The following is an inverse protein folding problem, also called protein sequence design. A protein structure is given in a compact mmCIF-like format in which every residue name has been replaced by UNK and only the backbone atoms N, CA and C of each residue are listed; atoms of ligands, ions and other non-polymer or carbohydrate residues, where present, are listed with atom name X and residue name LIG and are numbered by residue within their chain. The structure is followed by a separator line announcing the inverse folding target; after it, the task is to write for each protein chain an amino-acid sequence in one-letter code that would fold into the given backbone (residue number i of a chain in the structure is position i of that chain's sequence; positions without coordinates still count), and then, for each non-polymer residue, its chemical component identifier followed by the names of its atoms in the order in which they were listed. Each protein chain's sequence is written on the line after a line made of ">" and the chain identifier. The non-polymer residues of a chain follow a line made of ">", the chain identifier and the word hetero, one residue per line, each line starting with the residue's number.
data_IF_515449345398
#
_entry.id   IF_515449345398
#
_cell.length_a   1.000
_cell.length_b   1.000
_cell.length_c   1.000
_cell.angle_alpha   90.00
_cell.angle_beta   90.00
_cell.angle_gamma   90.00
#
_symmetry.space_group_name_H-M   'P 1'
#
loop_
_entity.id
_entity.type
_entity.pdbx_description
1 polymer ?
#
# COMPACT_ATOMS: atom_id res chain seq x y z
N UNK A 1 8.21 1.68 -32.35
CA UNK A 1 7.96 2.66 -31.14
C UNK A 1 6.87 1.66 -31.18
N UNK A 2 7.13 0.80 -29.18
CA UNK A 2 5.88 0.28 -28.75
C UNK A 2 5.06 0.91 -28.63
N UNK A 3 3.31 0.69 -28.87
CA UNK A 3 2.69 1.43 -27.82
C UNK A 3 2.69 0.87 -26.43
N UNK A 4 3.27 2.35 -25.53
CA UNK A 4 2.64 2.35 -24.46
C UNK A 4 1.14 2.30 -23.62
N UNK A 5 0.58 0.90 -23.50
CA UNK A 5 -0.39 0.84 -22.97
C UNK A 5 -0.88 1.94 -22.50
N UNK A 6 -2.19 2.29 -22.41
CA UNK A 6 -2.58 3.45 -21.83
C UNK A 6 -3.32 2.78 -20.15
N UNK A 7 -2.77 3.38 -19.09
CA UNK A 7 -2.67 2.93 -17.54
C UNK A 7 -3.94 3.04 -17.86
N UNK A 8 -4.92 1.54 -17.34
CA UNK A 8 -6.48 1.10 -16.29
C UNK A 8 -6.72 1.90 -15.50
N UNK A 9 -8.13 2.53 -15.53
CA UNK A 9 -8.30 3.16 -14.22
C UNK A 9 -8.87 1.98 -13.30
N UNK A 10 -8.37 2.27 -12.02
CA UNK A 10 -8.80 1.55 -10.72
C UNK A 10 -9.85 2.04 -10.77
N UNK A 11 -10.85 0.26 -11.27
CA UNK A 11 -12.79 0.71 -10.85
C UNK A 11 -12.51 0.55 -9.46
N UNK A 12 -13.75 1.99 -9.17
CA UNK A 12 -14.24 2.15 -7.62
C UNK A 12 -14.89 0.97 -6.75
N UNK A 13 -15.25 -0.31 -7.76
CA UNK A 13 -15.40 -1.32 -7.26
C UNK A 13 -14.30 -2.13 -6.24
N UNK A 14 -13.46 -1.76 -7.47
CA UNK A 14 -12.37 -2.54 -6.55
C UNK A 14 -11.51 -2.01 -5.32
N UNK A 15 -11.67 -0.57 -5.09
CA UNK A 15 -11.10 0.09 -4.51
C UNK A 15 -11.72 0.17 -3.28
N UNK A 16 -13.22 0.42 -3.26
CA UNK A 16 -14.43 -0.48 -2.60
C UNK A 16 -13.81 -1.77 -1.36
N UNK A 17 -13.46 -2.79 -2.66
CA UNK A 17 -13.16 -4.04 -2.39
C UNK A 17 -11.74 -4.14 -1.44
N UNK A 18 -11.14 -3.13 -1.87
CA UNK A 18 -9.47 -2.96 -1.31
C UNK A 18 -9.42 -2.02 0.23
N UNK A 19 -10.69 -1.40 0.45
CA UNK A 19 -10.85 -0.94 1.89
C UNK A 19 -11.42 -2.14 2.14
N UNK A 20 -12.41 -3.02 1.98
CA UNK A 20 -12.80 -3.53 3.16
C UNK A 20 -12.29 -4.71 3.44
N UNK A 21 -11.39 -4.98 2.44
CA UNK A 21 -10.10 -6.12 2.99
C UNK A 21 -9.03 -6.15 4.00
N UNK A 22 -8.73 -4.75 3.72
CA UNK A 22 -7.38 -4.27 4.55
C UNK A 22 -8.11 -3.46 6.10
N UNK A 23 -9.11 -2.64 6.00
CA UNK A 23 -9.56 -2.00 7.06
C UNK A 23 -10.88 -2.18 7.24
N UNK A 24 -11.89 -3.39 6.89
CA UNK A 24 -12.77 -3.79 7.10
C UNK A 24 -13.93 -2.83 7.38
N UNK A 25 -14.84 -2.98 8.33
CA UNK A 25 -15.97 -1.77 8.00
C UNK A 25 -15.82 -0.67 9.15
N UNK A 26 -14.96 -0.09 8.59
CA UNK A 26 -14.22 1.27 9.29
C UNK A 26 -14.09 2.34 8.92
N UNK A 27 -14.31 3.69 9.11
CA UNK A 27 -14.67 4.85 7.88
C UNK A 27 -13.34 5.25 8.10
N UNK A 28 -12.14 4.86 9.07
CA UNK A 28 -10.83 5.35 8.77
C UNK A 28 -9.89 4.64 8.92
N UNK A 29 -8.44 4.61 8.86
CA UNK A 29 -7.64 4.00 8.96
C UNK A 29 -6.29 4.88 9.05
N UNK A 30 -5.08 4.38 9.69
CA UNK A 30 -3.90 5.24 9.39
C UNK A 30 -2.97 4.60 7.72
N UNK A 31 -2.78 5.41 6.95
CA UNK A 31 -2.02 4.97 5.86
C UNK A 31 -0.97 3.74 5.92
N UNK A 32 -0.84 2.58 4.72
CA UNK A 32 -0.54 1.44 5.46
C UNK A 32 1.00 1.77 5.17
N UNK A 33 1.66 2.90 4.06
CA UNK A 33 2.47 3.18 3.84
C UNK A 33 3.30 4.00 4.72
N UNK A 34 2.93 5.24 5.46
CA UNK A 34 3.65 6.09 6.31
C UNK A 34 3.49 6.18 7.32
N UNK A 35 1.90 5.36 8.03
CA UNK A 35 1.79 4.66 9.29
C UNK A 35 1.02 6.28 10.08
N UNK A 36 1.88 7.48 9.60
CA UNK A 36 1.34 8.51 10.19
C UNK A 36 -0.15 9.63 9.85
N UNK A 37 0.01 9.47 8.88
CA UNK A 37 -1.63 10.01 8.25
C UNK A 37 -2.63 9.46 8.46
N UNK A 38 -3.87 9.82 8.54
CA UNK A 38 -5.17 9.44 8.91
C UNK A 38 -5.69 9.25 7.53
N UNK A 39 -6.32 8.28 7.11
CA UNK A 39 -7.33 8.02 5.69
C UNK A 39 -8.44 7.56 5.93
N UNK A 40 -9.20 8.05 5.52
CA UNK A 40 -10.98 7.90 5.36
C UNK A 40 -11.34 7.11 4.20
N UNK A 41 -12.29 6.21 3.95
CA UNK A 41 -12.92 5.45 3.32
C UNK A 41 -13.81 6.31 2.25
N UNK A 42 -14.10 7.42 2.33
CA UNK A 42 -15.21 8.49 1.42
C UNK A 42 -13.93 9.31 1.15
N UNK A 43 -13.72 9.39 -0.29
CA UNK A 43 -12.50 10.04 -0.86
C UNK A 43 -13.19 11.19 -1.30
N UNK A 44 -14.59 11.61 -0.63
CA UNK A 44 -15.08 12.70 -1.66
C UNK A 44 -14.41 14.22 -0.69
N UNK A 45 -15.06 14.35 0.95
CA UNK A 45 -14.72 15.58 1.54
C UNK A 45 -13.07 15.56 1.90
N UNK A 46 -13.15 14.42 2.05
CA UNK A 46 -11.43 14.25 2.81
C UNK A 46 -10.60 13.76 1.83
N UNK A 47 -10.82 13.38 0.37
CA UNK A 47 -9.83 12.77 -0.47
C UNK A 47 -8.41 12.20 0.07
N UNK A 48 -8.51 11.57 1.38
CA UNK A 48 -6.91 11.46 1.61
C UNK A 48 -6.54 9.91 1.35
N UNK A 49 -7.32 9.18 0.82
CA UNK A 49 -6.74 7.68 0.49
C UNK A 49 -7.07 7.73 -0.71
N UNK A 50 -6.00 6.84 -0.91
CA UNK A 50 -5.91 5.96 -2.86
C UNK A 50 -5.24 4.56 -2.71
N UNK A 51 -5.83 4.13 -3.73
CA UNK A 51 -5.47 2.79 -3.73
C UNK A 51 -3.92 2.34 -5.18
N UNK A 52 -2.67 2.19 -4.00
CA UNK A 52 -1.66 2.42 -4.56
C UNK A 52 -1.24 1.13 -4.72
N UNK A 53 -0.13 0.59 -5.86
CA UNK A 53 0.42 -0.15 -5.94
C UNK A 53 0.89 -0.96 -5.49
N UNK A 54 1.57 -2.04 -5.28
CA UNK A 54 2.60 -2.98 -4.61
C UNK A 54 4.02 -3.28 -5.34
N UNK A 55 3.28 -3.81 -6.84
CA UNK A 55 3.89 -3.89 -8.10
C UNK A 55 3.36 -2.82 -8.75
N UNK A 56 4.29 -1.63 -8.86
CA UNK A 56 4.01 -0.61 -9.95
C UNK A 56 3.39 -1.27 -11.48
N UNK A 57 2.55 -0.30 -11.87
CA UNK A 57 1.98 -0.61 -12.93
C UNK A 57 2.97 -0.37 -14.35
N UNK A 58 4.16 0.43 -14.04
CA UNK A 58 4.93 0.50 -14.97
C UNK A 58 5.82 -0.83 -14.88
N UNK A 59 5.83 -1.45 -13.71
CA UNK A 59 6.47 -2.90 -13.85
C UNK A 59 5.79 -4.31 -13.78
N UNK A 60 4.58 -3.71 -14.47
CA UNK A 60 3.64 -4.84 -14.57
C UNK A 60 2.32 -5.09 -13.51
N UNK A 61 2.35 -4.45 -12.68
CA UNK A 61 1.57 -4.67 -11.44
C UNK A 61 0.07 -4.28 -12.09
N UNK A 62 -0.67 -5.22 -12.05
CA UNK A 62 -2.32 -5.23 -12.17
C UNK A 62 -3.12 -4.62 -11.03
N UNK A 63 -4.15 -4.01 -11.26
CA UNK A 63 -5.29 -2.94 -10.68
C UNK A 63 -5.96 -3.95 -10.04
N UNK A 64 -5.49 -5.25 -9.39
CA UNK A 64 -6.17 -6.11 -8.62
C UNK A 64 -6.34 -5.94 -6.59
N UNK A 65 -7.57 -6.63 -6.23
CA UNK A 65 -7.32 -6.42 -4.67
C UNK A 65 -5.84 -6.34 -4.26
N UNK A 66 -5.18 -7.64 -4.69
CA UNK A 66 -4.10 -8.52 -4.38
C UNK A 66 -2.85 -7.22 -4.38
N UNK A 67 -2.86 -6.87 -5.84
CA UNK A 67 -1.81 -5.85 -5.70
C UNK A 67 -1.98 -4.27 -5.24
N UNK A 68 -3.40 -4.17 -4.24
CA UNK A 68 -3.18 -2.75 -3.84
C UNK A 68 -3.27 -3.01 -2.72
N UNK A 69 -2.79 -1.66 -1.91
CA UNK A 69 -3.16 -1.45 -0.47
C UNK A 69 -3.62 0.91 -0.50
N UNK A 70 -4.41 0.59 1.08
CA UNK A 70 -4.81 1.71 1.24
C UNK A 70 -3.57 2.88 1.75
N UNK A 71 -3.38 3.84 0.60
CA UNK A 71 -2.19 4.49 0.52
C UNK A 71 -2.74 6.49 0.97
N UNK A 72 -2.38 7.24 1.40
CA UNK A 72 -2.07 8.22 1.57
C UNK A 72 -2.33 8.86 0.27
N UNK A 73 -2.21 10.51 0.24
CA UNK A 73 -2.36 10.96 -1.39
C UNK A 73 -0.83 11.31 -1.30
N UNK A 74 -0.52 11.56 -0.39
CA UNK A 74 1.47 12.18 -0.16
C UNK A 74 2.19 10.88 -0.60
N UNK A 75 2.37 9.99 0.11
CA UNK A 75 2.85 8.89 0.20
C UNK A 75 2.53 8.34 -1.68
N UNK A 76 1.23 8.26 -2.17
CA UNK A 76 0.95 7.34 -3.08
C UNK A 76 1.85 8.37 -4.41
N UNK A 77 1.94 9.62 -4.11
CA UNK A 77 2.74 10.73 -5.26
C UNK A 77 3.92 10.69 -4.97
N UNK A 78 4.41 10.45 -4.26
CA UNK A 78 5.84 10.64 -3.85
C UNK A 78 6.64 8.95 -3.98
N UNK A 79 5.96 8.10 -4.54
CA UNK A 79 5.87 6.33 -4.63
C UNK A 79 6.25 6.66 -6.27
N UNK A 80 5.13 7.39 -6.83
CA UNK A 80 5.18 7.52 -8.17
C UNK A 80 5.01 6.27 -8.93
N UNK A 81 5.64 5.72 -9.77
CA UNK A 81 6.21 4.40 -10.79
C UNK A 81 7.56 3.28 -10.17
N UNK A 82 7.50 3.73 -9.04
CA UNK A 82 7.84 2.30 -8.15
C UNK A 82 7.38 1.43 -7.40
N UNK A 83 8.19 0.20 -7.38
CA UNK A 83 7.24 -0.79 -6.57
C UNK A 83 7.16 -0.08 -4.87
N UNK A 84 6.37 -0.74 -4.08
CA UNK A 84 5.87 -0.53 -2.71
C UNK A 84 7.85 -0.89 -2.15
N UNK A 85 8.12 -2.04 -2.13
CA UNK A 85 9.21 -2.06 -1.23
C UNK A 85 10.75 -1.42 -1.55
N UNK A 86 10.45 -1.15 -2.45
CA UNK A 86 11.77 -0.18 -3.18
C UNK A 86 11.38 1.42 -2.74
N UNK A 87 10.02 2.32 -2.78
CA UNK A 87 9.84 2.71 -2.58
C UNK A 87 10.26 3.15 -0.85
N UNK A 88 9.74 1.82 -0.18
CA UNK A 88 10.05 1.98 1.47
C UNK A 88 11.45 1.73 1.87
N UNK A 89 12.38 1.26 0.78
CA UNK A 89 13.23 0.84 1.18
C UNK A 89 14.54 2.06 0.96
N UNK A 90 14.12 3.19 0.16
CA UNK A 90 14.80 4.34 0.11
C UNK A 90 14.05 5.03 1.51
N UNK A 91 13.45 5.12 1.74
CA UNK A 91 12.53 6.24 3.30
C UNK A 91 12.78 5.48 4.07
N UNK A 92 13.64 5.34 4.93
CA UNK A 92 14.38 4.59 6.41
C UNK A 92 13.53 5.29 7.55
N UNK A 93 12.65 6.67 6.93
CA UNK A 93 12.24 7.57 8.02
C UNK A 93 10.41 7.07 8.59
N UNK A 94 9.77 6.43 6.99
CA UNK A 94 8.81 5.79 7.68
C UNK A 94 8.52 4.90 8.25
N UNK A 95 9.75 4.50 8.65
CA UNK A 95 9.44 3.41 10.13
C UNK A 95 9.85 3.77 11.50
N UNK A 96 10.25 4.64 12.03
CA UNK A 96 10.45 5.52 13.00
C UNK A 96 9.72 5.00 14.24
N UNK A 97 8.35 4.20 14.10
CA UNK A 97 8.11 3.69 15.22
C UNK A 97 7.83 1.86 15.27
N UNK A 98 8.54 0.90 14.69
CA UNK A 98 8.36 -0.22 14.62
C UNK A 98 10.20 -0.57 15.40
N UNK A 99 10.23 -0.89 16.41
CA UNK A 99 11.79 -1.15 17.43
C UNK A 99 12.27 -2.01 15.87
N UNK A 100 13.57 -1.33 15.61
CA UNK A 100 14.32 -1.45 14.85
C UNK A 100 15.11 -2.61 14.90
N UNK A 101 15.31 -3.59 15.16
CA UNK A 101 15.98 -4.97 14.73
C UNK A 101 16.34 -4.95 13.43
N UNK A 102 17.41 -4.88 13.21
CA UNK A 102 17.50 -3.88 12.00
C UNK A 102 18.58 -5.01 11.07
N UNK A 103 18.61 -6.13 11.54
CA UNK A 103 19.37 -7.26 11.07
C UNK A 103 18.59 -8.81 10.73
N UNK A 104 18.18 -8.70 9.56
CA UNK A 104 17.52 -10.09 9.09
C UNK A 104 16.01 -10.56 8.79
N UNK A 105 15.32 -9.25 9.20
CA UNK A 105 13.75 -9.67 8.65
C UNK A 105 13.68 -9.71 7.39
N UNK A 106 14.11 -8.39 6.72
CA UNK A 106 13.94 -8.56 5.29
C UNK A 106 14.91 -9.37 3.76
N UNK A 107 15.88 -9.53 4.59
CA UNK A 107 16.69 -10.15 3.68
C UNK A 107 16.74 -11.83 2.81
N UNK A 108 15.60 -12.19 3.68
CA UNK A 108 15.53 -13.54 3.39
C UNK A 108 14.29 -13.54 1.99
N UNK A 109 13.41 -12.56 1.84
CA UNK A 109 12.35 -12.67 0.94
C UNK A 109 12.99 -11.94 -0.11
N UNK A 110 12.92 -13.03 -1.41
CA UNK A 110 13.22 -12.32 -2.32
C UNK A 110 12.10 -11.49 -3.06
N UNK A 111 11.86 -9.71 -2.97
CA UNK A 111 11.28 -9.43 -3.81
C UNK A 111 9.65 -9.57 -3.77
N UNK A 112 9.01 -9.75 -2.73
CA UNK A 112 7.60 -9.75 -3.54
C UNK A 112 6.70 -10.74 -1.88
N UNK A 113 7.23 -10.88 -0.90
CA UNK A 113 6.41 -11.39 0.36
C UNK A 113 6.84 -11.12 1.56
N UNK A 114 7.28 -9.52 1.12
CA UNK A 114 7.03 -8.76 3.11
C UNK A 114 5.86 -8.61 3.82
N UNK A 115 4.91 -8.45 2.58
CA UNK A 115 3.43 -7.56 3.08
C UNK A 115 2.77 -8.51 4.10
N UNK A 116 2.40 -9.93 3.48
CA UNK A 116 1.53 -10.69 3.50
C UNK A 116 1.91 -10.84 5.28
N UNK A 117 2.73 -11.05 6.13
CA UNK A 117 2.74 -11.30 7.30
C UNK A 117 2.56 -10.60 8.32
N UNK A 118 2.96 -9.24 7.96
CA UNK A 118 2.46 -7.93 8.82
C UNK A 118 1.56 -7.63 9.10
N UNK A 119 0.53 -7.84 7.86
CA UNK A 119 -0.85 -7.59 8.04
C UNK A 119 -1.39 -8.61 8.38
N UNK A 120 -0.88 -10.00 8.44
CA UNK A 120 -1.23 -11.54 9.29
C UNK A 120 -1.21 -10.79 10.66
N UNK A 121 -0.50 -10.52 11.10
CA UNK A 121 -0.22 -10.70 12.76
C UNK A 121 -1.09 -9.26 12.96
N UNK A 122 -1.49 -8.21 12.33
CA UNK A 122 -2.31 -7.40 12.66
C UNK A 122 -3.53 -7.34 12.73
N UNK A 123 -4.44 -8.53 12.06
CA UNK A 123 -5.21 -9.01 12.08
C UNK A 123 -5.83 -10.02 13.18
N UNK A 124 -5.17 -11.37 13.11
CA UNK A 124 -4.81 -12.10 14.17
C UNK A 124 -4.44 -11.63 15.60
N UNK A 125 -3.83 -10.56 16.16
CA UNK A 125 -4.11 -10.21 17.79
C UNK A 125 -4.80 -9.31 18.07
N UNK A 126 -6.24 -9.88 17.93
CA UNK A 126 -7.63 -8.82 17.95
C UNK A 126 -8.52 -10.44 18.16
N UNK A 127 -7.65 -11.70 17.93
CA UNK A 127 -8.84 -12.24 18.47
C UNK A 127 -7.97 -13.34 19.90
#
# INVERSE_FOLDING_TARGET
>A
MEKKQKRKNINGTVKRDVWFKYVGNKAKAKCFCCRKNEIFFCSGVHNTWQAGHIISHNNGGLAEINNLHPICKQCNNDMNDENWDDYISRHRNLYHSLPFSNDNYYKKYEKGIIWWQSLYRMHLSRI
#
